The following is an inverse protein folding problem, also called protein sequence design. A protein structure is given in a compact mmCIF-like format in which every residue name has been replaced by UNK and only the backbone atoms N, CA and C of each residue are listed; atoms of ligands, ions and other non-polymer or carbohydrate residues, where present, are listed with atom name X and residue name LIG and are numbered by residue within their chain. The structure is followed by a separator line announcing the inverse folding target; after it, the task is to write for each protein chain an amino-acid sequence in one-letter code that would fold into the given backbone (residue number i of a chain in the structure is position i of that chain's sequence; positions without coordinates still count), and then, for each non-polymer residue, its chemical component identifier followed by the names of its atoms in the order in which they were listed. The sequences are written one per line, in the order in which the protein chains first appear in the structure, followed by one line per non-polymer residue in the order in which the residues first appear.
data_IF_203532158387
#
_entry.id   IF_203532158387
#
_cell.length_a   1.000
_cell.length_b   1.000
_cell.length_c   1.000
_cell.angle_alpha   90.00
_cell.angle_beta   90.00
_cell.angle_gamma   90.00
#
_symmetry.space_group_name_H-M   'P 1'
#
loop_
_entity.id
_entity.type
_entity.pdbx_description
1 polymer ?
#
# COMPACT_ATOMS: atom_id res chain seq x y z
N UNK A 1 3.59 30.04 2.19
CA UNK A 1 3.56 29.46 3.53
C UNK A 1 1.84 28.74 4.43
N UNK A 2 1.02 29.29 3.85
CA UNK A 2 -0.02 29.04 4.38
C UNK A 2 -0.54 27.67 3.73
N UNK A 3 -0.31 27.16 2.74
CA UNK A 3 -0.84 26.34 2.43
C UNK A 3 -0.29 24.91 2.49
N UNK A 4 0.92 24.73 2.85
CA UNK A 4 1.74 23.92 3.30
C UNK A 4 0.88 23.58 4.68
N UNK A 5 0.84 23.98 5.52
CA UNK A 5 -0.03 24.07 6.73
C UNK A 5 -1.11 23.38 6.68
N UNK A 6 -1.96 23.18 5.99
CA UNK A 6 -3.51 22.98 5.74
C UNK A 6 -3.11 21.71 5.06
N UNK A 7 -2.21 21.59 4.56
CA UNK A 7 -2.39 20.36 3.82
C UNK A 7 -1.32 18.90 4.88
N UNK A 8 -0.81 19.87 5.78
CA UNK A 8 -0.24 19.13 7.07
C UNK A 8 -1.61 18.71 7.73
N UNK A 9 -2.22 19.29 8.05
CA UNK A 9 -3.94 19.42 8.95
C UNK A 9 -4.42 18.22 8.11
N UNK A 10 -4.57 17.84 7.09
CA UNK A 10 -5.60 17.08 6.17
C UNK A 10 -4.88 16.10 6.19
N UNK A 11 -3.35 15.79 5.97
CA UNK A 11 -2.89 14.71 6.29
C UNK A 11 -3.02 13.96 7.25
N UNK A 12 -3.10 14.86 8.56
CA UNK A 12 -3.44 14.43 9.87
C UNK A 12 -5.06 13.98 10.22
N UNK A 13 -5.73 14.60 9.77
CA UNK A 13 -7.16 14.25 9.76
C UNK A 13 -7.35 12.92 9.17
N UNK A 14 -6.90 12.92 8.02
CA UNK A 14 -7.15 11.45 7.49
C UNK A 14 -6.53 10.52 8.17
N UNK A 15 -5.62 10.34 8.28
CA UNK A 15 -4.65 9.14 9.11
C UNK A 15 -5.70 9.19 10.54
N UNK A 16 -5.95 10.35 11.71
CA UNK A 16 -6.80 10.11 12.72
C UNK A 16 -7.74 9.17 12.57
N UNK A 17 -8.73 9.97 11.27
CA UNK A 17 -10.17 9.12 10.83
C UNK A 17 -10.09 7.61 10.45
N UNK A 18 -8.34 7.72 9.65
CA UNK A 18 -8.50 5.70 9.48
C UNK A 18 -7.87 4.83 10.35
N UNK A 19 -7.63 5.52 11.50
CA UNK A 19 -7.36 4.96 12.43
C UNK A 19 -8.69 4.81 13.65
N UNK A 20 -9.07 5.64 13.78
CA UNK A 20 -10.35 5.55 14.21
C UNK A 20 -11.26 4.43 13.90
N UNK A 21 -11.41 4.62 12.15
CA UNK A 21 -12.19 3.77 11.34
C UNK A 21 -11.75 2.00 11.57
N UNK A 22 -10.28 1.68 11.74
CA UNK A 22 -9.59 0.72 11.82
C UNK A 22 -9.80 0.17 12.99
N UNK A 23 -9.73 1.37 14.07
CA UNK A 23 -9.40 1.01 15.77
C UNK A 23 -8.11 0.53 16.31
N UNK A 24 -7.17 0.78 15.06
CA UNK A 24 -5.40 0.44 15.42
C UNK A 24 -4.90 1.61 14.79
N UNK A 25 -3.44 2.08 15.62
CA UNK A 25 -3.07 2.59 14.87
C UNK A 25 -1.90 1.91 13.39
N UNK A 26 -1.47 3.13 12.05
CA UNK A 26 -0.85 3.13 11.50
C UNK A 26 0.77 3.04 11.67
N UNK A 27 1.43 2.12 11.63
CA UNK A 27 2.95 2.12 11.91
C UNK A 27 3.51 2.80 10.63
N UNK A 28 3.30 1.94 9.21
CA UNK A 28 4.04 2.75 8.77
C UNK A 28 2.96 2.78 7.01
N UNK A 29 3.21 3.71 6.34
CA UNK A 29 2.44 4.18 5.50
C UNK A 29 3.69 4.64 3.78
N UNK A 30 3.15 4.28 2.89
CA UNK A 30 4.06 4.83 1.67
C UNK A 30 3.05 4.89 -0.20
N UNK A 31 3.21 5.33 -0.53
CA UNK A 31 2.98 5.14 -1.90
C UNK A 31 3.81 3.81 -2.81
N UNK A 32 2.39 3.38 -3.34
CA UNK A 32 3.52 2.18 -4.07
C UNK A 32 2.96 1.48 -5.45
N UNK A 33 3.17 1.14 -6.38
CA UNK A 33 2.34 0.34 -7.06
C UNK A 33 2.39 -1.12 -6.94
N UNK A 34 1.00 -1.60 -6.90
CA UNK A 34 0.66 -2.66 -7.40
C UNK A 34 1.22 -3.55 -8.62
N UNK A 35 1.93 -4.31 -8.67
CA UNK A 35 2.16 -5.03 -10.08
C UNK A 35 1.12 -6.53 -10.36
N UNK A 36 0.73 -6.93 -9.28
CA UNK A 36 -0.38 -8.15 -9.22
C UNK A 36 -1.10 -8.49 -7.90
N UNK A 37 -1.86 -9.14 -7.92
CA UNK A 37 -2.46 -9.86 -6.40
C UNK A 37 -3.66 -8.66 -5.55
N UNK A 38 -4.21 -7.56 -6.30
CA UNK A 38 -4.55 -6.66 -6.02
C UNK A 38 -5.98 -6.33 -6.34
N UNK A 39 -6.39 -7.08 -7.51
CA UNK A 39 -7.81 -6.91 -8.05
C UNK A 39 -8.04 -8.18 -9.11
N UNK A 40 -9.40 -9.18 -8.74
CA UNK A 40 -9.86 -9.77 -9.46
C UNK A 40 -9.66 -10.18 -10.97
N UNK A 41 -9.46 -9.10 -12.12
CA UNK A 41 -9.71 -9.61 -13.28
C UNK A 41 -8.08 -8.64 -13.88
N UNK A 42 -7.75 -9.55 -15.16
CA UNK A 42 -6.92 -9.18 -15.63
C UNK A 42 -6.23 -7.83 -16.51
N UNK A 43 -6.40 -6.91 -15.67
CA UNK A 43 -5.52 -6.03 -16.11
C UNK A 43 -4.31 -5.54 -16.01
N UNK A 44 -3.80 -5.57 -17.08
CA UNK A 44 -2.10 -5.52 -17.14
C UNK A 44 -1.58 -4.03 -16.58
N UNK A 45 -2.65 -3.58 -16.13
CA UNK A 45 -2.57 -2.01 -15.50
C UNK A 45 -1.90 -2.13 -14.13
N UNK A 46 -0.76 -1.94 -14.01
CA UNK A 46 -0.27 -1.69 -12.57
C UNK A 46 -0.67 -0.45 -11.62
N UNK A 47 -1.22 -0.91 -10.68
CA UNK A 47 -1.93 0.45 -10.03
C UNK A 47 -1.52 0.82 -8.77
N UNK A 48 -1.40 2.08 -8.77
CA UNK A 48 -0.80 3.26 -8.19
C UNK A 48 -1.63 3.31 -6.61
N UNK A 49 -1.31 3.19 -5.91
CA UNK A 49 -1.78 3.66 -4.32
C UNK A 49 -1.48 3.02 -3.08
N UNK A 50 -2.26 3.27 -2.19
CA UNK A 50 -1.75 4.21 -0.69
C UNK A 50 -1.39 2.42 0.36
N UNK A 51 0.36 1.92 -0.03
CA UNK A 51 0.19 0.98 1.38
C UNK A 51 0.10 1.97 2.09
N UNK A 52 -0.14 1.01 3.46
CA UNK A 52 -0.07 1.14 5.04
C UNK A 52 -0.20 -0.23 5.52
N UNK A 53 0.98 -0.02 7.02
CA UNK A 53 0.55 -1.12 7.66
C UNK A 53 0.62 -0.84 9.22
N UNK A 54 -0.75 -1.86 9.81
CA UNK A 54 -1.24 -1.86 11.18
C UNK A 54 -0.66 -3.33 11.83
N UNK A 55 -0.35 -3.37 12.72
CA UNK A 55 -0.16 -4.28 13.64
C UNK A 55 -1.08 -5.75 13.13
N UNK A 56 -1.88 -5.65 12.85
CA UNK A 56 -3.24 -6.95 12.19
C UNK A 56 -3.01 -6.86 10.87
N UNK A 57 -2.75 -5.83 9.79
CA UNK A 57 -3.06 -6.17 8.60
C UNK A 57 -2.22 -5.24 7.87
N UNK A 58 -1.63 -5.76 6.38
CA UNK A 58 -1.38 -4.72 5.08
C UNK A 58 -2.45 -4.71 4.44
N UNK A 59 -2.28 -3.33 4.14
CA UNK A 59 -3.58 -2.41 3.27
C UNK A 59 -3.51 -1.69 1.95
N UNK A 60 -3.94 -2.27 1.06
CA UNK A 60 -4.02 -1.24 -0.13
C UNK A 60 -5.18 -0.31 -0.24
N UNK A 61 -5.08 0.92 -0.61
CA UNK A 61 -5.86 2.01 -1.12
C UNK A 61 -5.53 2.49 -2.11
N UNK A 62 -6.31 1.83 -3.66
CA UNK A 62 -6.29 2.95 -4.71
C UNK A 62 -7.47 3.65 -5.25
N UNK A 63 -7.23 5.47 -5.24
CA UNK A 63 -7.47 5.96 -5.48
C UNK A 63 -8.00 6.33 -7.02
N UNK A 64 -8.75 6.51 -7.26
CA UNK A 64 -9.23 6.91 -8.82
C UNK A 64 -8.67 8.19 -9.05
N UNK A 65 -8.08 8.53 -10.78
CA UNK A 65 -7.29 10.16 -10.60
C UNK A 65 -8.36 11.25 -10.09
N UNK A 66 -8.13 11.45 -9.21
CA UNK A 66 -8.19 12.92 -8.67
C UNK A 66 -7.40 13.22 -7.26
N UNK A 67 -6.43 14.15 -7.45
CA UNK A 67 -5.85 14.27 -6.00
C UNK A 67 -6.42 13.75 -4.75
N UNK A 68 -5.51 12.69 -4.22
CA UNK A 68 -6.41 12.11 -3.31
C UNK A 68 -6.35 12.89 -1.87
N UNK A 69 -6.01 13.86 -2.06
CA UNK A 69 -6.71 14.87 -0.77
C UNK A 69 -7.39 15.77 -1.03
N UNK A 70 -7.95 16.32 -2.21
CA UNK A 70 -9.24 16.92 -2.89
C UNK A 70 -10.37 15.99 -2.83
N UNK A 71 -9.94 14.21 -2.47
CA UNK A 71 -11.37 13.36 -2.34
C UNK A 71 -11.82 13.58 -1.02
N UNK A 72 -10.69 13.79 -0.02
CA UNK A 72 -11.21 14.35 1.62
C UNK A 72 -12.09 15.24 1.89
N UNK A 73 -11.71 16.56 0.97
CA UNK A 73 -12.88 17.79 1.19
C UNK A 73 -13.74 17.70 0.42
N UNK A 74 -14.52 17.05 -0.75
CA UNK A 74 -15.61 16.49 -1.75
C UNK A 74 -16.32 15.86 -1.74
N UNK A 75 -17.38 15.71 -1.16
CA UNK A 75 -17.92 14.32 -1.32
C UNK A 75 -18.36 14.17 -3.21
N UNK A 76 -17.74 14.60 -4.33
CA UNK A 76 -17.92 14.75 -5.47
C UNK A 76 -17.59 13.22 -6.17
N UNK A 77 -19.28 12.92 -6.40
CA UNK A 77 -19.79 11.56 -6.90
C UNK A 77 -19.08 12.39 -8.62
N UNK A 78 -18.33 11.76 -9.12
CA UNK A 78 -18.03 12.00 -10.49
C UNK A 78 -17.09 10.52 -11.00
N UNK A 79 -17.96 9.79 -11.76
CA UNK A 79 -17.34 8.96 -12.88
C UNK A 79 -16.54 7.65 -12.53
N UNK A 80 -17.00 6.48 -12.54
CA UNK A 80 -16.62 5.07 -11.81
C UNK A 80 -15.33 4.72 -12.29
N UNK A 81 -14.12 5.00 -11.58
CA UNK A 81 -13.10 4.46 -11.20
C UNK A 81 -13.27 3.78 -10.07
N UNK A 82 -13.22 2.37 -10.05
CA UNK A 82 -13.51 1.52 -8.64
C UNK A 82 -12.77 1.93 -7.78
N UNK A 83 -12.53 2.56 -6.62
CA UNK A 83 -11.99 2.47 -5.26
C UNK A 83 -11.76 0.77 -4.96
N UNK A 84 -10.67 0.59 -4.86
CA UNK A 84 -9.74 -1.05 -5.11
C UNK A 84 -9.52 -0.64 -3.04
N UNK A 85 -9.65 -1.31 -2.20
CA UNK A 85 -9.41 -1.32 -1.40
C UNK A 85 -9.65 -2.59 -0.73
N UNK A 86 -8.17 -3.59 -0.09
CA UNK A 86 -8.22 -4.67 0.20
C UNK A 86 -7.40 -4.68 0.88
N UNK A 87 -7.61 -6.02 2.02
CA UNK A 87 -6.48 -6.01 3.03
C UNK A 87 -5.79 -7.08 3.55
N UNK A 88 -4.59 -7.91 3.57
CA UNK A 88 -4.28 -9.10 4.08
C UNK A 88 -4.16 -9.21 5.74
N UNK A 89 -4.63 -9.73 5.99
CA UNK A 89 -4.66 -9.98 7.69
C UNK A 89 -2.79 -10.58 7.64
N UNK A 90 -1.91 -10.25 9.20
CA UNK A 90 -0.72 -10.87 9.04
C UNK A 90 -0.51 -12.12 9.54
N UNK A 91 -1.42 -12.98 9.66
CA UNK A 91 -1.61 -14.14 10.54
C UNK A 91 -2.05 -15.20 9.39
N UNK A 92 -2.67 -14.39 7.99
CA UNK A 92 -2.67 -14.94 6.89
C UNK A 92 -1.19 -14.91 5.75
N UNK A 93 -0.16 -14.01 6.20
CA UNK A 93 0.84 -14.07 5.74
C UNK A 93 1.91 -15.32 5.63
N UNK A 94 2.32 -16.02 4.89
CA UNK A 94 2.86 -16.50 4.51
C UNK A 94 4.77 -16.48 4.51
N UNK A 95 4.63 -16.04 3.93
CA UNK A 95 6.11 -15.55 3.17
C UNK A 95 6.12 -13.88 3.13
N UNK A 96 7.48 -13.31 3.03
CA UNK A 96 7.61 -12.12 2.19
C UNK A 96 9.02 -12.24 1.76
N UNK A 97 9.49 -12.19 0.78
CA UNK A 97 10.19 -11.82 -0.13
C UNK A 97 10.40 -10.63 -0.85
N UNK A 98 11.99 -9.72 -0.12
CA UNK A 98 12.14 -8.34 -1.01
C UNK A 98 13.40 -8.69 -2.20
N UNK A 99 12.82 -8.76 -3.33
CA UNK A 99 13.80 -8.52 -4.38
C UNK A 99 13.90 -7.14 -5.10
N UNK A 100 15.73 -7.40 -4.27
CA UNK A 100 16.92 -5.96 -4.54
C UNK A 100 17.55 -6.46 -6.01
N UNK A 101 17.49 -5.71 -6.77
CA UNK A 101 18.56 -5.64 -7.77
C UNK A 101 19.76 -5.88 -7.07
N UNK A 102 20.49 -7.28 -7.41
CA UNK A 102 21.70 -7.71 -6.54
C UNK A 102 23.20 -6.83 -6.77
N UNK A 103 22.97 -5.85 -8.46
CA UNK A 103 24.15 -5.42 -8.57
C UNK A 103 24.15 -3.73 -8.78
N UNK A 104 25.00 -3.60 -7.60
CA UNK A 104 25.18 -1.75 -7.58
C UNK A 104 25.64 -1.27 -8.37
N UNK A 105 26.17 -1.35 -9.66
CA UNK A 105 26.39 -0.68 -10.76
C UNK A 105 25.06 -0.66 -11.52
N UNK A 106 24.31 -1.48 -11.80
CA UNK A 106 22.94 -1.84 -12.87
C UNK A 106 21.93 -0.77 -11.39
N UNK A 107 21.87 -1.42 -10.17
CA UNK A 107 21.06 0.05 -9.32
C UNK A 107 21.40 1.67 -9.71
N UNK A 108 22.34 2.36 -10.15
CA UNK A 108 22.95 3.24 -11.09
C UNK A 108 22.55 3.97 -12.04
N UNK A 109 21.83 2.21 -13.15
CA UNK A 109 22.02 2.37 -14.52
C UNK A 109 20.37 1.97 -14.92
N UNK A 110 20.03 1.22 -13.98
CA UNK A 110 18.36 0.69 -13.93
C UNK A 110 17.83 1.41 -12.63
N UNK A 111 16.79 2.14 -13.07
CA UNK A 111 15.77 2.68 -12.15
C UNK A 111 14.64 1.26 -11.50
N UNK A 112 14.84 0.22 -11.12
CA UNK A 112 13.98 -0.43 -11.25
C UNK A 112 13.94 -0.99 -9.72
N UNK A 113 12.94 -0.64 -8.81
CA UNK A 113 12.62 -0.55 -7.88
C UNK A 113 12.60 -1.70 -6.85
N UNK A 114 13.18 -1.97 -5.82
CA UNK A 114 12.96 -3.54 -4.67
C UNK A 114 11.37 -3.14 -4.76
N UNK A 115 11.10 -4.79 -5.18
CA UNK A 115 9.40 -5.61 -5.26
C UNK A 115 9.67 -6.15 -4.27
N UNK A 116 8.33 -7.01 -3.51
CA UNK A 116 7.96 -7.52 -2.68
C UNK A 116 6.63 -8.17 -3.12
N UNK A 117 7.30 -9.73 -2.64
CA UNK A 117 6.30 -10.91 -3.34
C UNK A 117 6.20 -11.15 -1.52
N UNK A 118 4.72 -11.09 -1.35
CA UNK A 118 3.91 -11.27 -0.13
C UNK A 118 2.90 -12.91 -0.54
N UNK A 119 3.20 -13.85 0.03
CA UNK A 119 2.48 -15.10 0.00
C UNK A 119 1.56 -14.86 1.22
N UNK A 120 0.38 -15.36 1.05
CA UNK A 120 -0.52 -15.56 1.60
C UNK A 120 -1.73 -16.05 1.89
N UNK A 121 -2.20 -16.45 2.42
CA UNK A 121 -3.54 -17.63 2.31
C UNK A 121 -4.85 -16.61 2.30
N UNK A 122 -5.52 -16.96 1.46
CA UNK A 122 -7.17 -16.57 1.10
C UNK A 122 -7.89 -17.70 2.31
N UNK A 123 -9.31 -16.63 2.25
CA UNK A 123 -10.19 -17.26 2.97
C UNK A 123 -11.01 -18.44 2.29
N UNK A 124 -10.40 -18.44 1.13
CA UNK A 124 -10.98 -20.38 0.70
C UNK A 124 -9.59 -21.19 0.55
N UNK A 125 -8.79 -20.94 1.46
CA UNK A 125 -7.44 -21.72 1.76
C UNK A 125 -6.04 -21.73 0.50
N UNK A 126 -6.56 -20.54 -0.54
CA UNK A 126 -5.58 -20.91 -1.72
C UNK A 126 -4.52 -20.24 -1.26
N UNK A 127 -3.47 -20.77 -1.84
CA UNK A 127 -1.68 -20.06 -1.66
C UNK A 127 -1.93 -18.65 -2.71
N UNK A 128 -2.23 -17.22 -2.50
CA UNK A 128 -1.72 -15.79 -3.92
C UNK A 128 -0.85 -15.03 -3.55
N UNK A 129 -0.11 -14.85 -4.08
CA UNK A 129 1.10 -13.81 -4.35
C UNK A 129 0.36 -12.29 -4.53
N UNK A 130 0.84 -11.62 -3.67
CA UNK A 130 0.56 -10.21 -3.65
C UNK A 130 2.19 -9.64 -4.08
N UNK A 131 2.25 -8.75 -5.36
CA UNK A 131 3.32 -7.96 -5.94
C UNK A 131 2.80 -6.94 -5.86
N UNK A 132 4.47 -5.72 -5.44
CA UNK A 132 4.10 -4.67 -5.44
C UNK A 132 5.15 -4.03 -4.81
N UNK A 133 5.74 -2.58 -5.19
CA UNK A 133 6.66 -1.82 -4.34
C UNK A 133 6.19 -0.36 -3.90
N UNK A 134 6.82 0.04 -3.26
CA UNK A 134 6.81 1.35 -2.62
C UNK A 134 7.81 2.41 -2.80
N UNK A 135 7.29 3.96 -2.80
CA UNK A 135 8.13 4.57 -3.52
C UNK A 135 9.35 4.70 -2.31
N UNK A 136 9.21 4.88 -1.18
CA UNK A 136 9.78 5.08 0.49
C UNK A 136 9.82 3.89 1.30
N UNK A 137 10.53 4.29 2.31
CA UNK A 137 10.32 3.43 3.55
C UNK A 137 10.13 1.85 3.20
N UNK A 138 10.74 1.00 2.65
CA UNK A 138 11.10 0.09 1.92
C UNK A 138 11.49 -0.91 2.98
N UNK A 139 12.89 -0.61 3.96
CA UNK A 139 13.27 -1.36 4.60
C UNK A 139 12.45 -1.31 6.17
N UNK A 140 11.44 -0.11 5.83
CA UNK A 140 10.88 0.03 7.36
C UNK A 140 9.11 -1.10 7.01
N UNK A 141 8.94 -0.99 6.07
CA UNK A 141 7.15 -1.96 5.63
C UNK A 141 8.56 -3.36 6.26
N UNK A 142 9.40 -3.68 5.44
CA UNK A 142 9.93 -4.80 5.38
C UNK A 142 9.88 -5.38 6.62
N UNK A 143 10.55 -4.76 7.44
CA UNK A 143 10.59 -4.68 8.69
C UNK A 143 9.52 -5.08 9.56
N UNK A 144 8.37 -4.31 9.74
CA UNK A 144 7.08 -4.54 9.93
C UNK A 144 6.63 -5.53 9.70
N UNK A 145 6.83 -5.84 8.23
CA UNK A 145 5.90 -6.87 8.33
C UNK A 145 6.38 -8.38 8.65
N UNK A 146 7.66 -8.19 8.74
CA UNK A 146 8.70 -9.36 9.56
C UNK A 146 8.24 -9.40 11.40
N UNK A 147 8.14 -8.16 11.62
CA UNK A 147 7.72 -8.20 12.91
C UNK A 147 6.37 -8.77 13.58
N UNK A 148 5.11 -8.01 12.60
CA UNK A 148 3.82 -8.22 12.99
C UNK A 148 3.58 -9.55 12.74
N UNK A 149 4.50 -10.58 11.91
CA UNK A 149 3.96 -12.23 11.80
C UNK A 149 4.17 -13.13 12.52
N UNK A 150 5.09 -12.94 13.76
CA UNK A 150 5.90 -13.22 14.90
C UNK A 150 4.62 -13.77 16.15
#
# INVERSE_FOLDING_TARGET
MAERQKQDQDVKAFWDKTEEELGEEVIVYAMGRCLSGCAEADSIAQIWGLFFLTERALYFRHFPRQNWFSSLTSGSKGAADKEIYFSVPMDRIKGVELHRESSFLKRLLSATPPVFALEYVEADASLQTLRFFVESKTDAFFKVIESCRE
#
